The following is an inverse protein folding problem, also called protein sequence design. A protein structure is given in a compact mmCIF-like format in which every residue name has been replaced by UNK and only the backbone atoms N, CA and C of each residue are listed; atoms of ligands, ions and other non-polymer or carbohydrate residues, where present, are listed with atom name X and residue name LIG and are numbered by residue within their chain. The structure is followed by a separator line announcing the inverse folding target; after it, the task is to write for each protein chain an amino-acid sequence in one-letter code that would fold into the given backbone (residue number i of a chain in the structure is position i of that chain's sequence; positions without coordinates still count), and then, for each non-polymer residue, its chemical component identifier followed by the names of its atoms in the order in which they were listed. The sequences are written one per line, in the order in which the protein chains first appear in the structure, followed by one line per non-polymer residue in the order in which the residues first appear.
data_IF_271362042264
#
_entry.id   IF_271362042264
#
_cell.length_a   1.000
_cell.length_b   1.000
_cell.length_c   1.000
_cell.angle_alpha   90.00
_cell.angle_beta   90.00
_cell.angle_gamma   90.00
#
_symmetry.space_group_name_H-M   'P 1'
#
loop_
_entity.id
_entity.type
_entity.pdbx_description
1 polymer ?
#
# COMPACT_ATOMS: atom_id res chain seq x y z
N UNK A 1 60.55 -25.50 -14.56
CA UNK A 1 59.77 -24.26 -14.01
C UNK A 1 58.17 -24.67 -14.60
N UNK A 2 57.40 -24.81 -13.47
CA UNK A 2 55.95 -24.71 -14.09
C UNK A 2 55.28 -24.22 -13.63
N UNK A 3 54.22 -23.25 -15.01
CA UNK A 3 53.65 -22.01 -14.72
C UNK A 3 52.24 -23.02 -13.82
N UNK A 4 51.80 -22.61 -12.92
CA UNK A 4 50.15 -22.73 -12.33
C UNK A 4 49.06 -21.94 -13.18
N UNK A 5 48.25 -23.07 -13.48
CA UNK A 5 46.91 -21.95 -14.30
C UNK A 5 46.09 -22.21 -13.40
N UNK A 6 45.65 -20.90 -12.83
CA UNK A 6 44.48 -21.06 -11.92
C UNK A 6 42.81 -20.85 -13.43
N UNK A 7 42.06 -21.59 -12.62
CA UNK A 7 41.08 -21.33 -13.37
C UNK A 7 39.99 -20.92 -12.95
N UNK A 8 39.70 -19.65 -12.37
CA UNK A 8 38.11 -18.83 -11.82
C UNK A 8 36.77 -19.42 -12.80
N UNK A 9 36.44 -20.09 -11.69
CA UNK A 9 34.89 -20.43 -12.27
C UNK A 9 34.14 -19.24 -12.08
N UNK A 10 33.47 -18.37 -12.63
CA UNK A 10 32.31 -17.78 -12.69
C UNK A 10 30.87 -18.55 -12.87
N UNK A 11 30.27 -18.56 -11.22
CA UNK A 11 29.34 -19.54 -10.89
C UNK A 11 28.29 -17.97 -11.28
N UNK A 12 27.86 -18.08 -12.33
CA UNK A 12 26.56 -17.18 -12.67
C UNK A 12 25.56 -17.68 -12.34
N UNK A 13 25.16 -16.98 -10.68
CA UNK A 13 24.05 -17.83 -9.83
C UNK A 13 22.86 -16.61 -10.04
N UNK A 14 22.10 -16.97 -11.16
CA UNK A 14 20.55 -16.48 -10.97
C UNK A 14 20.06 -17.09 -9.68
N UNK A 15 19.81 -16.09 -8.84
CA UNK A 15 19.90 -15.99 -7.62
C UNK A 15 17.61 -15.62 -8.16
N UNK A 16 17.04 -16.91 -7.44
CA UNK A 16 15.47 -16.34 -8.09
C UNK A 16 15.04 -15.61 -6.94
N UNK A 17 14.65 -14.60 -7.35
CA UNK A 17 13.95 -13.41 -6.97
C UNK A 17 12.94 -14.16 -6.38
N UNK A 18 12.53 -14.58 -5.17
CA UNK A 18 11.18 -14.75 -4.55
C UNK A 18 10.65 -13.53 -4.05
N UNK A 19 9.71 -13.05 -5.28
CA UNK A 19 8.34 -12.46 -5.09
C UNK A 19 7.91 -13.16 -3.99
N UNK A 20 8.00 -12.70 -2.73
CA UNK A 20 6.96 -12.30 -0.92
C UNK A 20 5.54 -11.73 -1.61
N UNK A 21 4.78 -13.38 -2.21
CA UNK A 21 3.50 -13.01 -2.31
C UNK A 21 2.95 -12.24 -0.61
N UNK A 22 2.51 -10.98 -1.17
CA UNK A 22 1.79 -10.40 -0.19
C UNK A 22 0.76 -11.10 0.64
N UNK A 23 0.61 -11.19 2.28
CA UNK A 23 -0.15 -11.88 2.81
C UNK A 23 -1.80 -11.54 2.13
N UNK A 24 -2.34 -12.64 1.88
CA UNK A 24 -4.17 -12.35 1.26
C UNK A 24 -4.59 -11.97 2.38
N UNK A 25 -4.92 -10.99 2.60
CA UNK A 25 -5.74 -10.37 3.85
C UNK A 25 -7.18 -10.55 3.22
N UNK A 26 -7.84 -11.26 4.32
CA UNK A 26 -8.84 -11.62 4.16
C UNK A 26 -10.01 -10.57 3.29
N UNK A 27 -10.49 -11.29 2.55
CA UNK A 27 -11.62 -9.96 1.49
C UNK A 27 -12.82 -9.68 2.26
N UNK A 28 -12.69 -9.18 4.02
CA UNK A 28 -13.72 -8.52 4.57
C UNK A 28 -13.10 -7.24 4.80
N UNK A 29 -14.31 -6.99 5.56
CA UNK A 29 -14.44 -5.12 5.90
C UNK A 29 -12.89 -5.06 7.00
N UNK A 30 -12.22 -3.93 6.97
CA UNK A 30 -10.95 -3.62 7.73
C UNK A 30 -11.71 -2.20 8.87
N UNK A 31 -11.30 -2.32 9.95
CA UNK A 31 -11.72 -0.73 10.53
C UNK A 31 -10.58 -0.21 10.78
N UNK A 32 -10.16 1.48 9.66
CA UNK A 32 -9.18 1.81 9.27
C UNK A 32 -9.65 3.41 10.59
N UNK A 33 -9.24 4.50 11.39
CA UNK A 33 -8.63 5.31 11.75
C UNK A 33 -9.28 6.93 10.68
N UNK A 34 -9.67 7.58 11.26
CA UNK A 34 -10.31 8.76 10.37
C UNK A 34 -8.96 9.84 10.93
N UNK A 35 -8.75 10.02 9.41
CA UNK A 35 -8.03 11.30 9.03
C UNK A 35 -8.52 12.86 8.56
N UNK A 36 -8.58 13.82 9.11
CA UNK A 36 -8.95 15.05 8.93
C UNK A 36 -8.48 15.08 7.24
N UNK A 37 -7.84 14.81 7.04
CA UNK A 37 -7.49 14.99 5.48
C UNK A 37 -6.41 14.10 4.78
N UNK A 38 -7.49 12.78 5.21
CA UNK A 38 -7.12 11.57 4.76
C UNK A 38 -8.02 10.49 4.52
N UNK A 39 -8.32 9.52 5.53
CA UNK A 39 -8.75 8.37 5.30
C UNK A 39 -9.96 8.31 6.34
N UNK A 40 -11.55 7.92 5.37
CA UNK A 40 -12.50 8.43 5.88
C UNK A 40 -13.44 9.67 5.57
N UNK A 41 -14.65 9.63 5.80
CA UNK A 41 -15.69 11.20 6.02
C UNK A 41 -15.09 12.20 6.67
N UNK A 42 -15.18 13.17 5.84
CA UNK A 42 -14.35 14.35 6.76
C UNK A 42 -14.89 14.80 7.55
N UNK A 43 -14.45 15.31 8.92
CA UNK A 43 -15.21 15.74 9.83
C UNK A 43 -15.61 15.09 10.99
N UNK A 44 -15.76 13.63 10.55
CA UNK A 44 -16.07 12.48 11.25
C UNK A 44 -14.84 12.10 12.23
N UNK A 45 -14.67 11.89 13.16
CA UNK A 45 -13.56 11.20 14.21
C UNK A 45 -13.74 9.81 14.46
N UNK A 46 -13.08 9.14 15.29
CA UNK A 46 -12.86 7.94 15.49
C UNK A 46 -12.89 6.66 14.23
N UNK A 47 -13.36 5.24 13.80
CA UNK A 47 -12.87 4.38 13.07
C UNK A 47 -13.94 4.33 11.83
N UNK A 48 -13.85 4.15 10.71
CA UNK A 48 -14.53 4.00 9.81
C UNK A 48 -14.20 2.49 9.48
N UNK A 49 -15.56 1.54 8.51
CA UNK A 49 -15.69 0.52 8.21
C UNK A 49 -15.07 0.43 6.41
N UNK A 50 -14.01 0.13 6.04
CA UNK A 50 -13.20 0.30 4.98
C UNK A 50 -13.12 -1.23 4.33
N UNK A 51 -14.45 -0.82 2.98
CA UNK A 51 -14.72 -1.70 2.42
C UNK A 51 -13.60 -2.54 1.27
N UNK A 52 -13.49 -3.76 1.38
CA UNK A 52 -12.82 -4.66 0.37
C UNK A 52 -12.96 -3.97 -1.24
N UNK A 53 -12.37 -4.16 -2.21
CA UNK A 53 -12.43 -4.08 -3.42
C UNK A 53 -12.32 -4.42 -4.24
N UNK A 54 -13.13 -5.28 -4.53
CA UNK A 54 -13.40 -6.56 -5.47
C UNK A 54 -12.12 -7.65 -4.63
N UNK A 55 -11.50 -8.73 -5.59
CA UNK A 55 -10.78 -9.50 -4.36
C UNK A 55 -8.96 -8.83 -5.17
N UNK A 56 -9.08 -7.43 -4.77
CA UNK A 56 -7.58 -6.71 -5.72
C UNK A 56 -6.76 -6.86 -4.08
N UNK A 57 -6.99 -7.35 -3.17
CA UNK A 57 -6.32 -7.14 -1.94
C UNK A 57 -6.36 -5.16 -1.60
N UNK A 58 -6.87 -4.68 -1.86
CA UNK A 58 -7.16 -3.38 -1.33
C UNK A 58 -8.63 -2.73 -0.86
N UNK A 59 -8.50 -1.69 -0.11
CA UNK A 59 -9.82 -1.57 0.49
C UNK A 59 -9.73 0.07 -0.28
N UNK A 60 -10.99 0.22 0.35
CA UNK A 60 -11.65 1.92 0.24
C UNK A 60 -12.26 2.48 1.21
N UNK A 61 -12.27 3.68 1.71
CA UNK A 61 -13.13 4.73 2.31
C UNK A 61 -13.37 6.24 1.81
N UNK A 62 -13.90 6.53 1.92
CA UNK A 62 -14.21 8.12 1.29
C UNK A 62 -13.04 8.97 1.96
N UNK A 63 -12.53 9.82 1.15
CA UNK A 63 -11.93 10.35 1.17
C UNK A 63 -11.45 11.76 0.96
N UNK A 64 -10.71 12.87 1.50
CA UNK A 64 -10.69 14.20 1.38
C UNK A 64 -9.70 14.89 0.54
N UNK A 65 -9.69 15.78 -0.12
CA UNK A 65 -8.31 16.00 -0.95
C UNK A 65 -8.49 17.92 -0.48
N UNK A 66 -8.48 18.24 0.56
CA UNK A 66 -8.54 19.88 0.25
C UNK A 66 -7.28 20.87 0.01
N UNK A 67 -7.75 21.56 -0.77
CA UNK A 67 -6.60 22.53 -1.34
C UNK A 67 -5.88 22.19 -2.86
N UNK A 68 -6.23 21.03 -3.49
CA UNK A 68 -5.92 20.14 -4.45
C UNK A 68 -7.10 20.18 -5.64
N UNK A 69 -7.03 21.17 -6.38
CA UNK A 69 -8.23 21.21 -7.06
C UNK A 69 -7.85 20.37 -8.18
N UNK A 70 -6.34 19.76 -8.87
CA UNK A 70 -6.08 19.42 -9.75
C UNK A 70 -6.13 17.40 -9.54
N UNK A 71 -6.61 17.34 -8.87
CA UNK A 71 -7.27 15.63 -8.50
C UNK A 71 -7.62 15.01 -9.37
N UNK A 72 -7.80 15.48 -10.92
CA UNK A 72 -8.19 14.53 -12.03
C UNK A 72 -6.86 13.84 -13.25
N UNK A 73 -6.31 12.71 -12.32
CA UNK A 73 -5.56 11.55 -12.90
C UNK A 73 -6.28 10.55 -12.78
N UNK A 74 -7.05 10.13 -14.17
CA UNK A 74 -7.39 8.53 -14.01
C UNK A 74 -7.19 7.31 -13.24
N UNK A 75 -6.03 7.68 -12.64
CA UNK A 75 -4.93 6.70 -12.16
C UNK A 75 -5.05 6.46 -10.61
N UNK A 76 -5.89 5.22 -10.37
CA UNK A 76 -5.73 5.16 -9.11
C UNK A 76 -4.56 4.40 -8.16
N UNK A 77 -4.19 4.74 -7.40
CA UNK A 77 -3.52 4.42 -6.32
C UNK A 77 -3.18 3.10 -5.20
N UNK A 78 -2.84 2.63 -5.00
CA UNK A 78 -2.50 2.01 -2.96
C UNK A 78 -1.32 2.19 -2.54
N UNK A 79 -1.89 2.81 -1.11
CA UNK A 79 -0.52 2.87 -0.29
C UNK A 79 -0.96 2.29 0.66
N UNK A 80 0.69 1.76 1.07
CA UNK A 80 0.53 1.09 2.92
C UNK A 80 -0.34 1.43 3.94
N UNK A 81 -0.53 0.85 4.44
CA UNK A 81 -1.32 1.23 5.99
C UNK A 81 -0.73 0.13 6.94
N UNK A 82 -0.61 0.46 7.85
CA UNK A 82 0.07 -0.07 9.34
C UNK A 82 -1.25 -0.59 9.79
N UNK A 83 -1.27 -2.25 9.91
CA UNK A 83 -3.00 -2.78 10.07
C UNK A 83 -2.63 -3.66 11.48
N UNK A 84 -2.96 -4.16 12.46
CA UNK A 84 -3.60 -5.10 13.19
C UNK A 84 -5.02 -5.53 13.78
N UNK A 85 -4.46 -6.90 13.39
CA UNK A 85 -5.97 -7.86 14.20
C UNK A 85 -7.40 -7.07 13.08
N UNK A 86 -6.73 -6.32 12.11
CA UNK A 86 -8.12 -5.35 11.52
C UNK A 86 -8.14 -4.44 11.44
N UNK A 87 -7.60 -3.34 12.74
CA UNK A 87 -7.61 -2.33 12.79
C UNK A 87 -6.75 -1.79 12.13
N UNK A 88 -6.71 -0.31 11.45
CA UNK A 88 -5.84 0.24 10.86
C UNK A 88 -5.49 1.59 11.57
N UNK A 89 -4.49 2.10 11.14
CA UNK A 89 -3.85 3.26 12.11
C UNK A 89 -4.55 4.47 10.63
N UNK A 90 -5.14 4.41 9.87
CA UNK A 90 -5.31 5.66 9.00
C UNK A 90 -4.14 5.96 7.88
N UNK A 91 -4.46 7.18 7.19
CA UNK A 91 -3.71 7.80 6.60
C UNK A 91 -3.48 9.43 6.71
N UNK A 92 -2.87 10.40 6.59
CA UNK A 92 -3.03 11.14 5.76
C UNK A 92 -2.36 11.63 4.34
N UNK A 93 -3.18 12.02 3.48
CA UNK A 93 -2.81 11.99 2.12
C UNK A 93 -1.88 13.33 1.96
N UNK A 94 -0.86 13.47 1.43
CA UNK A 94 0.27 14.22 1.22
C UNK A 94 0.68 14.66 -0.26
N UNK A 95 1.17 15.79 -0.51
CA UNK A 95 1.71 15.87 -2.43
C UNK A 95 2.28 15.47 -2.97
N UNK A 96 3.33 14.39 -2.49
CA UNK A 96 4.19 13.38 -2.24
C UNK A 96 3.62 12.08 -2.80
N UNK A 97 2.29 11.82 -2.73
CA UNK A 97 1.26 10.72 -3.33
C UNK A 97 0.93 10.93 -4.39
N UNK A 98 1.03 12.51 -5.10
CA UNK A 98 0.90 12.41 -6.72
C UNK A 98 -0.88 12.95 -6.28
N UNK A 99 -1.46 13.01 -7.62
CA UNK A 99 -2.59 13.15 -8.28
C UNK A 99 -2.94 11.72 -7.96
N UNK A 100 -4.21 11.99 -7.94
CA UNK A 100 -5.07 10.44 -7.21
C UNK A 100 -6.15 11.10 -7.20
N UNK A 101 -7.33 10.54 -8.04
CA UNK A 101 -8.79 10.37 -8.03
C UNK A 101 -9.22 9.55 -6.78
N UNK A 102 -9.13 8.24 -7.31
CA UNK A 102 -9.21 6.88 -5.92
C UNK A 102 -7.76 6.23 -5.07
N UNK A 103 -7.73 6.92 -4.27
CA UNK A 103 -6.71 5.77 -3.11
C UNK A 103 -7.53 4.82 -2.41
N UNK A 104 -6.35 3.50 -2.71
CA UNK A 104 -6.87 2.85 -2.16
C UNK A 104 -5.85 2.46 -0.81
N UNK A 105 -6.47 1.56 0.06
CA UNK A 105 -4.97 1.33 0.79
C UNK A 105 -4.06 -0.76 0.71
N UNK A 106 -3.68 -0.90 1.24
CA UNK A 106 -3.07 -2.38 1.29
C UNK A 106 -2.71 -2.45 3.03
N UNK A 107 -3.42 -3.00 3.17
CA UNK A 107 -2.92 -3.30 4.73
C UNK A 107 -1.49 -4.42 4.91
N UNK A 108 -0.78 -3.22 5.62
CA UNK A 108 0.79 -4.22 5.81
C UNK A 108 0.69 -4.24 7.23
N UNK A 109 1.36 -5.58 8.04
CA UNK A 109 1.49 -5.90 9.43
C UNK A 109 2.39 -5.13 9.90
N UNK A 110 1.71 -4.51 11.30
CA UNK A 110 2.61 -3.78 12.12
C UNK A 110 3.97 -4.32 12.84
#
# INVERSE_FOLDING_TARGET
MYKALVFVAAVAGCIPVWSASAPVVANVPLSIQRQIFGSGEQGAGGEEQAQPVGNYGVWHVPQYLPGYPTAATIWPRAIPVKCKNGSCEGYVITPQMGPGEYLFFIPVEE
#
